data_IF_351206981037
#
_entry.id   IF_351206981037
#
_cell.length_a   1.000
_cell.length_b   1.000
_cell.length_c   1.000
_cell.angle_alpha   90.00
_cell.angle_beta   90.00
_cell.angle_gamma   90.00
#
_symmetry.space_group_name_H-M   'P 1'
#
loop_
_entity.id
_entity.type
_entity.pdbx_description
1 polymer ?
#
# COMPACT_ATOMS: atom_id res chain seq x y z
N UNK A 1 -42.51 6.05 46.63
CA UNK A 1 -41.04 5.81 46.57
C UNK A 1 -40.31 6.94 46.21
N UNK A 2 -39.32 7.70 46.59
CA UNK A 2 -38.65 8.70 46.07
C UNK A 2 -37.64 8.44 45.53
N UNK A 3 -37.62 8.74 43.97
CA UNK A 3 -36.87 7.75 43.24
C UNK A 3 -35.72 9.01 42.87
N UNK A 4 -34.41 8.87 43.76
CA UNK A 4 -33.22 9.59 43.96
C UNK A 4 -32.50 9.86 41.94
N UNK A 5 -32.99 10.91 41.22
CA UNK A 5 -32.19 10.95 40.22
C UNK A 5 -31.37 11.81 40.30
N UNK A 6 -29.96 11.08 40.31
CA UNK A 6 -28.98 11.68 40.49
C UNK A 6 -28.14 12.10 38.93
N UNK A 7 -28.34 13.54 38.67
CA UNK A 7 -27.89 14.17 37.57
C UNK A 7 -26.51 14.13 37.39
N UNK A 8 -26.45 14.16 36.33
CA UNK A 8 -25.11 14.34 35.70
C UNK A 8 -24.28 15.74 36.12
N UNK A 9 -23.52 15.93 36.37
CA UNK A 9 -22.96 17.32 36.82
C UNK A 9 -22.28 18.17 35.40
N UNK A 10 -22.47 19.27 35.49
CA UNK A 10 -22.12 20.23 34.13
C UNK A 10 -20.12 19.78 34.35
N UNK A 11 -19.74 19.93 35.56
CA UNK A 11 -18.26 19.29 36.08
C UNK A 11 -17.61 18.25 36.01
N UNK A 12 -18.22 16.82 35.91
CA UNK A 12 -17.87 15.70 35.18
C UNK A 12 -18.36 15.69 33.86
N UNK A 13 -18.75 16.70 33.30
CA UNK A 13 -18.76 16.14 31.76
C UNK A 13 -17.64 17.02 31.28
N UNK A 14 -17.33 18.12 31.81
CA UNK A 14 -16.15 19.00 31.59
C UNK A 14 -14.04 17.98 31.86
N UNK A 15 -14.80 17.65 32.99
CA UNK A 15 -13.19 17.01 32.97
C UNK A 15 -12.77 15.71 31.85
N UNK A 16 -13.90 15.09 32.06
CA UNK A 16 -13.99 13.82 31.19
C UNK A 16 -13.46 14.63 29.35
N UNK A 17 -14.08 15.62 29.00
CA UNK A 17 -13.62 15.99 27.85
C UNK A 17 -12.58 16.42 27.49
N UNK A 18 -11.93 17.27 28.61
CA UNK A 18 -10.64 17.77 28.63
C UNK A 18 -9.61 16.94 28.82
N UNK A 19 -9.99 15.31 29.67
CA UNK A 19 -9.44 14.28 29.63
C UNK A 19 -8.83 13.57 28.07
N UNK A 20 -10.25 13.33 27.35
CA UNK A 20 -10.19 12.95 25.89
C UNK A 20 -9.55 13.73 25.01
N UNK A 21 -9.73 15.07 25.07
CA UNK A 21 -9.23 15.88 24.03
C UNK A 21 -7.46 16.30 24.52
N UNK A 22 -6.62 15.61 25.55
CA UNK A 22 -5.37 15.19 25.61
C UNK A 22 -5.43 13.98 25.04
N UNK A 23 -5.94 13.21 24.85
CA UNK A 23 -5.96 12.05 24.52
C UNK A 23 -5.59 11.87 23.18
N UNK A 24 -6.87 11.96 22.53
CA UNK A 24 -6.71 12.53 20.84
C UNK A 24 -5.88 13.16 20.41
N UNK A 25 -5.60 14.56 21.23
CA UNK A 25 -4.19 15.08 20.62
C UNK A 25 -2.79 14.42 20.07
N UNK A 26 -2.71 13.73 21.41
CA UNK A 26 -1.40 12.57 20.83
C UNK A 26 -1.88 11.17 20.27
N UNK A 27 -3.29 11.23 20.26
CA UNK A 27 -3.20 9.51 19.16
C UNK A 27 -3.40 9.63 17.87
N UNK A 28 -4.32 10.64 17.76
CA UNK A 28 -4.58 10.77 16.32
C UNK A 28 -3.11 10.75 15.25
N UNK A 29 -1.69 11.68 15.52
CA UNK A 29 -0.79 11.87 14.59
C UNK A 29 0.28 10.71 14.50
N UNK A 30 0.19 9.77 15.89
CA UNK A 30 0.53 8.84 15.75
C UNK A 30 -0.34 7.41 15.16
N UNK A 31 -1.89 7.71 15.26
CA UNK A 31 -2.81 6.78 14.33
C UNK A 31 -2.21 6.66 13.18
N UNK A 32 -2.31 7.98 12.34
CA UNK A 32 -2.12 8.19 11.16
C UNK A 32 -0.76 7.95 10.61
N UNK A 33 0.79 7.87 11.15
CA UNK A 33 1.82 7.67 10.71
C UNK A 33 1.37 6.44 10.62
N UNK A 34 1.37 5.33 11.81
CA UNK A 34 0.94 3.82 11.74
C UNK A 34 -0.28 3.88 10.71
N UNK A 35 -0.86 4.34 10.45
CA UNK A 35 -1.76 4.02 9.19
C UNK A 35 -1.13 3.92 7.69
N UNK A 36 -0.25 4.65 7.53
CA UNK A 36 0.87 4.85 6.10
C UNK A 36 1.58 3.94 6.19
N UNK A 37 2.46 4.14 7.26
CA UNK A 37 3.37 2.42 7.44
C UNK A 37 2.36 1.49 7.20
N UNK A 38 1.46 1.14 7.21
CA UNK A 38 0.71 -0.01 7.01
C UNK A 38 0.14 -0.29 5.57
N UNK A 39 0.00 0.60 5.31
CA UNK A 39 -0.29 1.10 3.46
C UNK A 39 1.20 0.82 3.01
N UNK A 40 1.98 1.25 3.29
CA UNK A 40 3.52 1.29 2.19
C UNK A 40 3.76 -0.31 2.47
N UNK A 41 3.28 -1.03 4.00
CA UNK A 41 4.19 -2.26 3.42
C UNK A 41 2.80 -3.24 2.60
N UNK A 42 1.78 -3.02 2.72
CA UNK A 42 0.46 -3.16 1.57
C UNK A 42 0.91 -3.28 0.26
N UNK A 43 1.52 -1.54 -0.19
CA UNK A 43 1.96 -1.70 -2.17
C UNK A 43 3.25 -2.31 -1.83
N UNK A 44 3.67 -2.77 -1.18
CA UNK A 44 5.51 -3.43 -0.96
C UNK A 44 4.90 -4.70 -1.45
N UNK A 45 3.88 -5.14 -0.90
CA UNK A 45 3.86 -6.71 -0.38
C UNK A 45 2.73 -6.98 -2.03
N UNK A 46 2.09 -5.80 -2.26
CA UNK A 46 0.89 -6.08 -4.03
C UNK A 46 2.66 -6.35 -5.00
N UNK A 47 3.45 -5.16 -4.08
CA UNK A 47 4.54 -4.92 -5.85
C UNK A 47 5.32 -6.29 -6.09
N UNK A 48 5.73 -6.31 -4.91
CA UNK A 48 6.38 -8.53 -4.88
C UNK A 48 5.67 -9.72 -5.54
N UNK A 49 4.73 -9.36 -4.79
CA UNK A 49 3.23 -10.46 -4.99
C UNK A 49 3.51 -10.15 -7.37
N UNK A 50 3.36 -9.39 -7.48
CA UNK A 50 2.91 -8.85 -8.88
C UNK A 50 4.47 -9.48 -9.41
N UNK A 51 5.16 -8.84 -8.89
CA UNK A 51 7.00 -9.22 -9.36
C UNK A 51 7.12 -10.45 -9.72
N UNK A 52 6.71 -11.32 -9.01
CA UNK A 52 6.80 -12.68 -8.80
C UNK A 52 6.17 -13.63 -9.89
N UNK A 53 5.08 -13.06 -10.08
CA UNK A 53 3.49 -13.51 -11.09
C UNK A 53 4.39 -13.59 -12.32
N UNK A 54 4.82 -11.88 -12.59
CA UNK A 54 5.23 -11.59 -14.05
C UNK A 54 6.64 -12.41 -14.47
N UNK A 55 7.15 -12.34 -13.26
CA UNK A 55 8.49 -13.75 -13.15
C UNK A 55 8.42 -14.50 -13.50
N UNK A 56 7.62 -15.50 -13.38
CA UNK A 56 7.24 -17.05 -13.65
C UNK A 56 6.78 -16.84 -14.89
N UNK A 57 5.24 -15.90 -15.28
CA UNK A 57 5.27 -16.05 -16.55
C UNK A 57 6.01 -15.91 -18.02
N UNK A 58 6.85 -14.75 -17.71
CA UNK A 58 8.23 -14.93 -18.16
C UNK A 58 8.68 -15.91 -18.83
N UNK A 59 8.92 -16.73 -16.96
CA UNK A 59 10.07 -17.90 -17.47
C UNK A 59 9.55 -19.18 -17.96
N UNK A 60 7.98 -19.48 -18.24
CA UNK A 60 7.05 -20.43 -18.50
C UNK A 60 6.37 -19.85 -20.33
N UNK A 61 6.86 -18.47 -20.34
CA UNK A 61 5.73 -18.00 -21.44
C UNK A 61 4.94 -19.03 -21.93
N UNK A 62 3.51 -18.99 -21.43
CA UNK A 62 2.66 -19.60 -21.72
C UNK A 62 1.65 -18.96 -23.01
N UNK A 63 1.94 -17.45 -23.33
CA UNK A 63 1.72 -16.60 -24.32
C UNK A 63 0.33 -16.45 -24.26
N UNK A 64 -0.31 -16.18 -23.18
CA UNK A 64 -1.92 -16.01 -22.80
C UNK A 64 -1.91 -15.25 -21.28
N UNK A 65 -3.10 -14.29 -21.63
CA UNK A 65 -2.88 -13.75 -20.10
C UNK A 65 -3.19 -14.59 -19.10
N UNK A 66 -2.45 -14.06 -17.99
CA UNK A 66 -3.00 -14.63 -16.63
C UNK A 66 -4.20 -14.08 -15.90
N UNK A 67 -5.46 -14.26 -15.96
CA UNK A 67 -6.72 -13.76 -15.67
C UNK A 67 -6.98 -13.84 -13.68
N UNK A 68 -5.30 -15.08 -13.36
CA UNK A 68 -5.88 -14.70 -11.74
C UNK A 68 -5.23 -13.80 -11.04
N UNK A 69 -3.88 -13.28 -11.60
CA UNK A 69 -3.01 -12.68 -11.19
C UNK A 69 -3.33 -11.47 -11.83
N UNK A 70 -4.30 -11.14 -12.59
CA UNK A 70 -4.67 -9.62 -13.37
C UNK A 70 -3.42 -9.33 -14.45
N UNK A 71 -2.48 -10.22 -15.25
CA UNK A 71 -1.89 -10.13 -16.02
C UNK A 71 -1.69 -10.06 -17.77
N UNK A 72 -1.29 -9.25 -18.04
CA UNK A 72 -1.49 -9.20 -19.69
C UNK A 72 -0.54 -9.38 -20.70
N UNK A 73 -0.77 -10.34 -21.76
CA UNK A 73 0.51 -10.74 -22.68
C UNK A 73 0.35 -9.83 -23.60
N UNK A 74 1.48 -9.23 -24.20
CA UNK A 74 1.47 -8.54 -25.67
C UNK A 74 2.32 -9.56 -26.45
N UNK A 75 1.65 -10.12 -27.37
CA UNK A 75 2.39 -10.85 -28.68
C UNK A 75 3.31 -10.16 -29.49
N UNK A 76 2.36 -9.25 -29.50
CA UNK A 76 3.59 -7.79 -30.38
C UNK A 76 5.43 -7.41 -30.00
N UNK A 77 5.14 -6.60 -28.55
CA UNK A 77 6.26 -7.08 -27.92
C UNK A 77 6.72 -8.12 -26.85
N UNK A 78 5.94 -9.21 -26.68
CA UNK A 78 7.00 -10.47 -26.47
C UNK A 78 7.15 -9.86 -25.25
N UNK A 79 5.48 -8.86 -24.00
CA UNK A 79 6.07 -9.10 -23.04
C UNK A 79 4.97 -9.24 -22.04
N UNK A 80 4.66 -9.42 -20.86
CA UNK A 80 4.00 -9.99 -19.36
C UNK A 80 3.90 -8.69 -18.62
N UNK A 81 2.39 -7.74 -18.75
CA UNK A 81 2.50 -6.82 -17.89
C UNK A 81 1.30 -7.17 -16.57
N UNK A 82 1.68 -6.57 -15.61
CA UNK A 82 0.96 -6.31 -14.61
C UNK A 82 0.66 -4.32 -14.14
N UNK A 83 -0.55 -4.34 -13.42
CA UNK A 83 -0.64 -3.11 -12.80
C UNK A 83 -0.96 -3.00 -11.08
N UNK A 84 -0.35 -2.26 -10.30
CA UNK A 84 -0.45 -2.26 -9.17
C UNK A 84 -0.57 -0.53 -8.76
N UNK A 85 -2.23 -0.68 -8.22
CA UNK A 85 -2.68 0.38 -7.53
C UNK A 85 -1.66 0.91 -6.33
N UNK A 86 -1.92 2.48 -5.73
CA UNK A 86 -1.03 2.20 -4.80
C UNK A 86 -2.03 2.52 -3.57
N UNK A 87 -1.72 2.78 -2.37
CA UNK A 87 -3.10 2.81 -1.52
C UNK A 87 -2.73 3.90 -0.52
N UNK A 88 -1.04 4.21 0.23
CA UNK A 88 -0.52 4.62 0.58
C UNK A 88 -0.87 6.43 -0.31
N UNK A 89 -0.57 7.46 0.97
CA UNK A 89 -1.26 8.34 0.57
C UNK A 89 -0.18 9.58 0.81
N UNK A 90 0.99 9.61 1.12
CA UNK A 90 2.40 10.11 1.26
C UNK A 90 3.17 9.61 0.24
N UNK A 91 3.83 11.09 -0.55
CA UNK A 91 4.73 11.14 -1.91
C UNK A 91 5.30 10.30 -1.88
N UNK A 92 6.48 10.07 -0.59
CA UNK A 92 7.63 8.82 -0.59
C UNK A 92 7.09 8.11 0.09
N UNK A 93 8.18 6.73 0.63
CA UNK A 93 8.55 5.84 1.67
C UNK A 93 8.62 7.15 2.87
N UNK A 94 7.67 6.53 4.02
CA UNK A 94 7.88 6.87 5.18
C UNK A 94 8.76 5.58 6.23
N UNK A 95 8.58 4.24 6.06
CA UNK A 95 9.28 3.38 6.30
C UNK A 95 10.74 3.19 5.99
N UNK A 96 11.85 3.13 6.55
CA UNK A 96 12.94 3.15 6.47
C UNK A 96 13.69 2.40 5.68
N UNK A 97 13.01 0.87 5.57
CA UNK A 97 13.08 -0.05 4.76
C UNK A 97 13.13 0.23 3.36
N UNK A 98 11.74 0.63 3.00
CA UNK A 98 11.29 0.93 2.01
C UNK A 98 11.84 2.32 1.52
N UNK A 99 12.52 3.26 2.54
CA UNK A 99 13.51 4.30 1.75
C UNK A 99 14.44 3.96 1.31
N UNK A 100 14.86 2.55 0.84
CA UNK A 100 16.10 2.38 0.76
C UNK A 100 15.46 1.69 -1.61
N UNK A 101 14.01 1.84 -1.34
CA UNK A 101 13.77 1.88 -2.89
C UNK A 101 13.62 0.36 -3.05
N UNK A 102 14.15 -0.83 -2.36
CA UNK A 102 14.26 -2.05 -3.16
C UNK A 102 13.48 -2.81 -3.02
N UNK A 103 12.56 -3.08 -3.88
CA UNK A 103 11.21 -4.63 -4.08
C UNK A 103 11.97 -5.27 -5.05
N UNK A 104 11.99 -6.85 -4.95
CA UNK A 104 12.57 -7.53 -6.19
C UNK A 104 14.15 -7.45 -6.15
N UNK A 105 14.58 -6.73 -5.71
CA UNK A 105 15.95 -6.33 -5.94
C UNK A 105 15.97 -4.74 -6.81
N UNK A 106 15.12 -4.54 -7.55
CA UNK A 106 14.70 -2.93 -8.30
C UNK A 106 14.48 -1.71 -7.78
N UNK A 107 14.88 -0.67 -7.39
CA UNK A 107 14.43 0.51 -7.28
C UNK A 107 13.07 1.09 -7.86
N UNK A 108 12.38 1.47 -6.68
CA UNK A 108 11.48 1.39 -7.02
C UNK A 108 11.04 2.26 -6.24
N UNK A 109 10.28 3.67 -7.14
CA UNK A 109 10.06 5.02 -6.59
C UNK A 109 8.57 4.73 -5.42
N UNK A 110 8.14 5.67 -4.76
CA UNK A 110 7.15 5.75 -4.11
C UNK A 110 6.02 6.30 -4.87
N UNK A 111 4.70 6.06 -4.56
CA UNK A 111 3.53 6.57 -5.58
C UNK A 111 2.29 6.42 -4.21
N UNK A 112 1.60 8.19 -4.74
CA UNK A 112 0.72 8.19 -3.77
C UNK A 112 -0.87 7.67 -4.45
N UNK A 113 -1.38 7.19 -3.81
CA UNK A 113 -3.32 6.77 -3.64
C UNK A 113 -3.65 6.89 -5.21
N UNK A 114 -4.00 5.76 -6.07
CA UNK A 114 -4.95 6.06 -7.44
C UNK A 114 -3.28 6.27 -8.66
N UNK A 115 -2.15 6.51 -7.87
CA UNK A 115 -1.31 6.56 -9.10
C UNK A 115 -1.14 5.15 -9.05
N UNK A 116 0.20 4.33 -10.19
CA UNK A 116 0.32 2.53 -10.21
C UNK A 116 1.28 2.85 -10.80
N UNK A 117 1.87 1.59 -10.06
CA UNK A 117 3.46 1.05 -10.55
C UNK A 117 2.85 -0.14 -11.80
N UNK A 118 3.37 -0.11 -12.91
CA UNK A 118 3.71 -1.09 -14.03
C UNK A 118 4.58 -1.57 -14.07
N UNK A 119 4.22 -3.25 -13.56
CA UNK A 119 5.66 -4.29 -13.94
C UNK A 119 5.29 -4.67 -14.55
N UNK A 120 6.37 -4.87 -15.62
CA UNK A 120 6.71 -5.21 -17.38
C UNK A 120 8.22 -6.73 -17.30
N UNK A 121 7.54 -7.84 -17.81
CA UNK A 121 8.16 -8.81 -17.81
C UNK A 121 8.35 -8.77 -19.55
N UNK A 122 9.66 -8.61 -20.07
CA UNK A 122 10.06 -8.73 -20.97
C UNK A 122 10.74 -10.54 -21.54
N UNK A 123 9.81 -11.35 -22.60
CA UNK A 123 10.18 -12.67 -22.64
C UNK A 123 11.49 -13.15 -22.98
N UNK A 124 11.84 -12.18 -24.24
CA UNK A 124 13.23 -12.37 -25.00
C UNK A 124 14.53 -11.96 -24.29
N UNK A 125 14.60 -11.04 -23.45
CA UNK A 125 15.64 -10.54 -22.24
C UNK A 125 15.29 -11.53 -21.15
N UNK A 126 14.31 -11.67 -20.18
CA UNK A 126 14.28 -12.46 -19.31
C UNK A 126 14.03 -11.70 -18.57
N UNK A 127 13.84 -10.35 -18.33
CA UNK A 127 13.87 -9.38 -17.51
C UNK A 127 12.80 -8.60 -17.19
N UNK A 128 12.40 -8.40 -15.63
CA UNK A 128 10.81 -7.81 -15.27
C UNK A 128 11.46 -6.31 -14.67
N UNK A 129 10.96 -5.50 -14.77
CA UNK A 129 11.03 -4.19 -14.43
C UNK A 129 9.53 -3.34 -13.99
N UNK A 130 10.42 -2.66 -12.69
CA UNK A 130 8.93 -1.88 -11.89
C UNK A 130 8.98 -0.42 -12.68
N UNK A 131 7.96 0.22 -13.29
CA UNK A 131 8.03 1.58 -13.32
C UNK A 131 6.93 2.34 -12.20
N UNK A 132 6.65 3.48 -12.37
CA UNK A 132 6.07 4.35 -11.40
C UNK A 132 5.17 4.92 -12.41
N UNK A 133 4.33 4.91 -12.26
CA UNK A 133 3.37 6.17 -13.92
C UNK A 133 2.36 6.49 -12.72
#
# INVERSE_FOLDING_TARGET
MRTNKKGFTLAELLIVVAIIGVLVAISIPIFTGQLEKAREATDAANIRAAYAAVSTDVLLDPQANDTANNITYSSADKTYTATVTAVQTEPDWQTASLKEGKIGGQTVAAQTKGKTWTITGDVASGKVTIEAK
#
